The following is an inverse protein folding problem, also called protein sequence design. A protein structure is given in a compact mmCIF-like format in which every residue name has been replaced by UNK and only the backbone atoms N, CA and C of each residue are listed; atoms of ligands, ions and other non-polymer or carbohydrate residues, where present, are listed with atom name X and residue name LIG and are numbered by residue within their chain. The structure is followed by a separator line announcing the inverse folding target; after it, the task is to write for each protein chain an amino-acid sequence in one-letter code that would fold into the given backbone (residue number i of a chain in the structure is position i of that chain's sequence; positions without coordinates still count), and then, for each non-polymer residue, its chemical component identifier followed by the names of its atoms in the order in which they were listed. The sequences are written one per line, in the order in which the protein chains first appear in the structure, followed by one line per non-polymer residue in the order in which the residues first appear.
data_IF_228927188410
#
_entry.id   IF_228927188410
#
_cell.length_a   1.000
_cell.length_b   1.000
_cell.length_c   1.000
_cell.angle_alpha   90.00
_cell.angle_beta   90.00
_cell.angle_gamma   90.00
#
_symmetry.space_group_name_H-M   'P 1'
#
loop_
_entity.id
_entity.type
_entity.pdbx_description
1 polymer ?
#
# COMPACT_ATOMS: atom_id res chain seq x y z
N UNK A 1 -4.47 2.87 -12.07
CA UNK A 1 -3.64 3.79 -13.04
C UNK A 1 -3.04 4.80 -11.56
N UNK A 2 -1.93 5.15 -11.59
CA UNK A 2 -1.20 6.29 -10.35
C UNK A 2 -1.22 7.45 -11.15
N UNK A 3 -1.56 8.45 -9.76
CA UNK A 3 -1.56 9.64 -10.72
C UNK A 3 -0.83 11.06 -9.93
N UNK A 4 0.08 11.31 -10.16
CA UNK A 4 1.23 12.07 -9.66
C UNK A 4 0.75 13.67 -9.10
N UNK A 5 0.59 14.51 -8.37
CA UNK A 5 0.64 15.63 -8.43
C UNK A 5 1.66 16.85 -8.30
N UNK A 6 2.02 17.57 -8.79
CA UNK A 6 3.42 18.04 -8.86
C UNK A 6 2.70 19.55 -8.59
N UNK A 7 2.91 20.21 -7.46
CA UNK A 7 3.24 21.16 -7.25
C UNK A 7 4.44 22.13 -7.34
N UNK A 8 4.59 23.05 -8.04
CA UNK A 8 5.95 23.58 -8.00
C UNK A 8 5.53 24.96 -7.21
N UNK A 9 6.85 24.83 -6.14
CA UNK A 9 7.22 25.58 -5.38
C UNK A 9 6.19 27.40 -5.56
N UNK A 10 5.31 28.17 -4.91
CA UNK A 10 5.30 29.55 -5.28
C UNK A 10 6.24 30.01 -4.90
N UNK A 11 6.78 30.65 -5.97
CA UNK A 11 7.88 31.94 -5.55
C UNK A 11 6.97 33.44 -4.84
N UNK A 12 7.13 34.13 -4.43
CA UNK A 12 5.73 35.14 -3.84
C UNK A 12 6.53 36.06 -4.95
N UNK A 13 5.62 36.96 -5.81
CA UNK A 13 5.81 37.51 -6.82
C UNK A 13 5.34 37.18 -8.22
N UNK A 14 5.74 35.92 -8.27
CA UNK A 14 5.42 34.68 -9.32
C UNK A 14 3.74 33.81 -9.18
N UNK A 15 2.61 34.91 -9.93
CA UNK A 15 1.24 34.20 -9.51
C UNK A 15 1.18 32.38 -9.88
N UNK A 16 -0.08 32.29 -9.01
CA UNK A 16 -0.11 31.07 -8.70
C UNK A 16 0.10 29.79 -9.69
N UNK A 17 1.04 29.00 -10.19
CA UNK A 17 1.15 27.78 -11.54
C UNK A 17 -0.02 27.04 -11.10
N UNK A 18 -0.49 26.20 -12.23
CA UNK A 18 -0.81 25.31 -12.82
C UNK A 18 -0.34 23.92 -12.03
N UNK A 19 -1.12 23.06 -11.08
CA UNK A 19 -0.18 21.84 -11.13
C UNK A 19 -0.02 20.91 -12.16
N UNK A 20 1.05 20.24 -12.24
CA UNK A 20 1.53 19.62 -13.66
C UNK A 20 0.53 18.10 -12.98
N UNK A 21 -0.07 17.18 -13.71
CA UNK A 21 -0.47 16.28 -13.72
C UNK A 21 0.12 15.16 -14.20
N UNK A 22 1.15 14.41 -13.60
CA UNK A 22 1.41 13.30 -14.45
C UNK A 22 0.32 11.70 -13.94
N UNK A 23 0.18 11.13 -15.16
CA UNK A 23 -0.42 9.59 -14.86
C UNK A 23 0.11 8.47 -16.28
N UNK A 24 0.38 7.53 -15.13
CA UNK A 24 1.09 6.64 -15.57
C UNK A 24 0.36 5.32 -15.08
N UNK A 25 0.26 4.35 -15.85
CA UNK A 25 -0.61 3.13 -15.43
C UNK A 25 0.29 2.30 -14.04
N UNK A 26 -0.20 1.38 -13.44
CA UNK A 26 0.82 0.43 -12.29
C UNK A 26 1.69 -0.22 -12.63
N UNK A 27 1.43 -1.11 -13.68
CA UNK A 27 2.08 -2.19 -13.69
C UNK A 27 3.59 -1.73 -14.81
N UNK A 28 3.56 0.00 -14.59
CA UNK A 28 4.98 0.08 -15.03
C UNK A 28 5.74 0.67 -13.97
N UNK A 29 4.90 0.45 -12.22
CA UNK A 29 5.96 0.65 -11.40
C UNK A 29 6.37 0.03 -10.59
N UNK A 30 7.85 -0.29 -10.09
CA UNK A 30 8.27 -1.02 -9.78
C UNK A 30 8.49 -0.46 -8.04
N UNK A 31 8.47 -1.70 -6.98
CA UNK A 31 8.31 -1.12 -5.61
C UNK A 31 10.52 -1.38 -5.21
N UNK A 32 10.33 -0.55 -4.79
CA UNK A 32 12.02 -0.19 -3.92
C UNK A 32 11.66 0.36 -2.62
N UNK A 33 12.99 -0.10 -1.71
CA UNK A 33 13.22 0.01 0.21
C UNK A 33 14.27 0.87 -0.31
N UNK A 34 13.97 2.62 0.22
CA UNK A 34 15.32 3.19 0.38
C UNK A 34 15.22 2.76 1.85
N UNK A 35 16.55 2.62 2.27
CA UNK A 35 17.02 2.58 3.28
C UNK A 35 18.38 3.69 4.04
N UNK A 36 17.36 4.44 4.89
CA UNK A 36 18.19 5.96 5.44
C UNK A 36 18.57 5.68 6.56
N UNK A 37 20.04 6.18 7.35
CA UNK A 37 20.42 6.16 8.93
C UNK A 37 19.88 7.52 9.11
N UNK A 38 19.80 7.67 10.75
CA UNK A 38 19.30 8.62 11.22
C UNK A 38 19.29 8.44 12.23
N UNK A 39 19.59 9.91 13.12
CA UNK A 39 19.84 9.87 14.50
C UNK A 39 18.80 9.07 15.56
N UNK A 40 18.02 8.21 14.91
CA UNK A 40 17.11 7.73 16.03
C UNK A 40 17.21 6.07 15.47
N UNK A 41 18.17 5.64 14.82
CA UNK A 41 18.37 4.59 14.07
C UNK A 41 18.10 4.50 12.91
N UNK A 42 17.97 3.02 12.43
CA UNK A 42 18.00 2.98 10.93
C UNK A 42 16.31 3.47 10.50
N UNK A 43 15.98 3.64 9.37
CA UNK A 43 14.52 4.20 9.05
C UNK A 43 14.76 3.24 7.15
N UNK A 44 12.95 2.68 7.12
CA UNK A 44 12.91 2.17 5.77
C UNK A 44 11.77 2.93 5.17
N UNK A 45 11.77 3.08 4.04
CA UNK A 45 10.66 4.44 3.44
C UNK A 45 10.51 3.32 2.18
N UNK A 46 9.08 2.87 1.54
CA UNK A 46 8.46 2.27 0.34
C UNK A 46 8.64 3.58 -0.50
N UNK A 47 9.23 3.29 -1.73
CA UNK A 47 8.92 4.34 -3.13
C UNK A 47 8.52 3.37 -4.15
N UNK A 48 7.59 4.05 -4.90
CA UNK A 48 7.27 3.18 -6.11
C UNK A 48 8.14 4.54 -7.27
N UNK A 49 8.64 3.48 -7.82
CA UNK A 49 9.68 3.81 -9.21
C UNK A 49 8.87 3.67 -10.55
N UNK A 50 8.65 4.87 -11.16
CA UNK A 50 8.46 4.43 -12.20
C UNK A 50 9.72 3.94 -13.78
N UNK A 51 9.52 3.16 -14.16
CA UNK A 51 10.10 2.25 -15.04
C UNK A 51 10.83 3.23 -16.21
N UNK A 52 10.23 3.45 -16.89
CA UNK A 52 10.29 4.79 -18.15
C UNK A 52 10.70 6.36 -17.47
N UNK A 53 10.54 6.38 -16.61
CA UNK A 53 10.69 7.61 -16.12
C UNK A 53 11.19 8.24 -14.81
N UNK A 54 12.20 9.39 -14.40
CA UNK A 54 12.41 9.29 -12.55
C UNK A 54 11.56 9.89 -12.06
N UNK A 55 10.33 9.26 -12.16
CA UNK A 55 9.01 9.33 -11.49
C UNK A 55 9.31 8.49 -10.10
N UNK A 56 9.37 8.82 -8.80
CA UNK A 56 9.35 8.17 -7.70
C UNK A 56 8.27 9.19 -6.78
N UNK A 57 7.85 7.64 -6.07
CA UNK A 57 6.40 8.10 -4.99
C UNK A 57 6.39 7.65 -3.93
N UNK A 58 6.70 8.53 -2.79
CA UNK A 58 7.24 7.97 -1.56
C UNK A 58 6.16 7.33 -1.21
N UNK A 59 5.82 6.42 -0.65
CA UNK A 59 4.30 6.03 -0.19
C UNK A 59 4.64 5.29 1.51
N UNK A 60 5.83 4.76 1.93
CA UNK A 60 6.22 4.45 3.05
C UNK A 60 5.99 5.73 3.93
N UNK A 61 6.43 7.08 4.09
CA UNK A 61 5.86 7.72 4.87
C UNK A 61 4.51 8.19 4.76
N UNK A 62 3.70 7.56 3.80
CA UNK A 62 1.89 8.04 4.01
C UNK A 62 0.81 6.80 4.25
N UNK A 63 1.65 5.82 4.79
CA UNK A 63 0.83 4.47 4.62
C UNK A 63 1.52 3.72 5.86
N UNK A 64 2.82 4.15 6.01
CA UNK A 64 3.52 2.93 7.15
C UNK A 64 3.71 3.94 8.20
N UNK A 65 4.07 5.34 7.82
CA UNK A 65 4.87 6.08 8.11
C UNK A 65 6.10 5.09 8.50
N UNK A 66 7.40 6.30 9.64
CA UNK A 66 8.96 6.06 9.48
C UNK A 66 8.92 4.85 10.23
N UNK A 67 9.54 3.90 9.38
CA UNK A 67 9.28 2.09 9.88
C UNK A 67 10.96 1.84 10.41
N UNK A 68 10.99 1.55 11.76
CA UNK A 68 12.96 0.64 11.89
C UNK A 68 13.00 -0.24 10.99
N UNK A 69 12.68 -1.10 10.32
CA UNK A 69 12.42 -2.18 9.87
C UNK A 69 11.82 -2.63 8.26
N UNK A 70 12.70 -3.37 7.78
CA UNK A 70 12.15 -3.04 5.89
C UNK A 70 10.80 -4.41 6.00
N UNK A 71 10.63 -5.24 7.15
CA UNK A 71 9.42 -6.39 6.96
C UNK A 71 8.41 -5.68 6.03
N UNK A 72 7.92 -4.22 6.91
CA UNK A 72 6.65 -3.61 6.47
C UNK A 72 6.42 -3.09 5.45
N UNK A 73 7.88 -2.72 4.54
CA UNK A 73 7.75 -2.68 3.55
C UNK A 73 7.52 -2.93 2.31
N UNK A 74 7.61 -4.39 2.36
CA UNK A 74 7.52 -5.33 2.35
C UNK A 74 6.07 -6.45 1.88
N UNK A 75 5.99 -6.20 2.89
CA UNK A 75 4.33 -6.42 3.46
C UNK A 75 3.40 -5.74 2.63
N UNK A 76 4.04 -4.48 2.62
CA UNK A 76 2.96 -2.83 2.11
C UNK A 76 2.70 -3.73 0.42
N UNK A 77 3.93 -4.16 -0.52
CA UNK A 77 4.20 -4.17 -1.61
C UNK A 77 3.40 -4.80 -2.52
N UNK A 78 3.60 -6.09 -1.24
CA UNK A 78 2.42 -7.53 -1.56
C UNK A 78 0.91 -6.97 -1.28
N UNK A 79 0.66 -6.13 -0.49
CA UNK A 79 -0.70 -5.60 -0.05
C UNK A 79 -1.04 -4.82 -1.33
N UNK A 80 -0.21 -4.28 -1.55
CA UNK A 80 -0.78 -3.01 -3.16
C UNK A 80 -0.69 -4.05 -4.13
N UNK A 81 -0.09 -4.89 -4.48
CA UNK A 81 -0.31 -5.87 -5.57
C UNK A 81 -1.18 -6.68 -5.71
N UNK A 82 -1.97 -7.34 -4.44
CA UNK A 82 -3.11 -7.75 -4.08
C UNK A 82 -4.37 -7.18 -4.48
N UNK A 83 -3.81 -5.93 -3.70
CA UNK A 83 -5.09 -4.78 -4.05
C UNK A 83 -5.69 -4.56 -5.36
N UNK A 84 -4.40 -4.12 -6.46
CA UNK A 84 -4.35 -3.49 -7.38
C UNK A 84 -5.44 -4.63 -8.40
N UNK A 85 -4.63 -5.95 -8.42
CA UNK A 85 -5.46 -7.34 -8.91
C UNK A 85 -7.04 -7.52 -8.79
N UNK A 86 -7.27 -6.72 -9.42
CA UNK A 86 -8.55 -7.63 -9.49
C UNK A 86 -9.55 -8.60 -10.12
N UNK A 87 -8.25 -9.66 -10.41
CA UNK A 87 -8.62 -11.22 -10.48
C UNK A 87 -8.74 -11.90 -9.35
N UNK A 88 -7.86 -11.53 -8.67
CA UNK A 88 -8.03 -12.28 -6.90
C UNK A 88 -8.51 -11.63 -5.80
N UNK A 89 -8.95 -12.28 -4.94
CA UNK A 89 -10.03 -11.71 -3.84
C UNK A 89 -9.12 -10.68 -2.77
N UNK A 90 -9.81 -9.91 -2.66
CA UNK A 90 -9.36 -8.59 -1.87
C UNK A 90 -8.06 -8.94 -0.65
N UNK A 91 -7.25 -8.59 -0.39
CA UNK A 91 -6.20 -9.04 0.68
C UNK A 91 -6.68 -9.03 1.80
N UNK A 92 -6.37 -10.04 2.73
CA UNK A 92 -6.83 -9.80 4.26
C UNK A 92 -6.45 -8.74 4.83
N UNK A 93 -7.36 -7.76 5.12
CA UNK A 93 -6.74 -6.52 5.69
C UNK A 93 -8.43 -6.52 6.84
N UNK A 94 -8.28 -6.04 8.31
CA UNK A 94 -8.92 -5.71 8.91
C UNK A 94 -9.98 -4.36 8.52
N UNK A 95 -9.51 -3.47 7.90
CA UNK A 95 -10.27 -1.88 7.52
C UNK A 95 -10.89 -2.92 6.11
N UNK A 96 -10.72 -3.61 5.19
CA UNK A 96 -11.19 -4.28 4.10
C UNK A 96 -12.58 -4.94 4.18
N UNK A 97 -12.30 -5.85 6.03
CA UNK A 97 -13.48 -6.86 6.04
C UNK A 97 -14.75 -6.10 5.39
N UNK A 98 -15.23 -4.50 6.46
CA UNK A 98 -16.56 -4.31 5.94
C UNK A 98 -16.94 -4.17 4.14
N UNK A 99 -16.23 -4.24 3.49
CA UNK A 99 -16.05 -3.60 2.18
C UNK A 99 -15.90 -5.11 1.18
N UNK A 100 -15.80 -6.16 1.80
CA UNK A 100 -15.55 -7.07 1.11
C UNK A 100 -16.56 -7.94 0.08
N UNK A 101 -17.89 -7.70 0.80
CA UNK A 101 -19.30 -7.66 -0.13
C UNK A 101 -19.41 -7.02 -1.28
N UNK A 102 -18.86 -5.86 -0.77
CA UNK A 102 -18.77 -5.03 -2.52
C UNK A 102 -18.25 -5.24 -3.79
N UNK A 103 -17.06 -6.03 -3.65
CA UNK A 103 -16.35 -6.70 -4.32
C UNK A 103 -16.83 -8.04 -5.19
N UNK A 104 -17.38 -8.61 -6.09
CA UNK A 104 -18.17 -9.67 -6.68
C UNK A 104 -17.11 -10.72 -6.61
N UNK A 105 -15.76 -10.71 -6.61
CA UNK A 105 -14.71 -11.74 -6.62
C UNK A 105 -14.11 -12.01 -5.55
N UNK A 106 -14.29 -11.39 -4.55
CA UNK A 106 -13.82 -12.01 -2.60
C UNK A 106 -15.45 -12.20 -2.39
N UNK A 107 -16.63 -11.68 -2.59
CA UNK A 107 -17.79 -12.44 -2.73
C UNK A 107 -17.99 -13.76 -2.83
N UNK A 108 -17.90 -14.08 -3.96
CA UNK A 108 -18.06 -15.36 -4.42
C UNK A 108 -16.79 -16.43 -3.57
N UNK A 109 -15.13 -15.86 -3.50
CA UNK A 109 -14.53 -16.72 -2.75
C UNK A 109 -15.25 -16.79 -1.53
N UNK A 110 -15.49 -15.80 -0.94
CA UNK A 110 -15.91 -15.86 0.52
C UNK A 110 -17.51 -16.78 1.21
N UNK A 111 -18.21 -17.02 -0.05
CA UNK A 111 -18.91 -17.97 -0.39
C UNK A 111 -18.33 -19.24 -0.49
N UNK A 112 -17.87 -19.54 -0.86
CA UNK A 112 -16.95 -20.84 -1.00
C UNK A 112 -16.07 -21.08 0.22
N UNK A 113 -15.38 -20.77 0.59
CA UNK A 113 -14.96 -20.77 1.72
C UNK A 113 -15.70 -20.39 3.24
N UNK A 114 -16.45 -20.13 3.32
CA UNK A 114 -17.48 -20.07 3.91
C UNK A 114 -17.19 -18.96 5.13
N UNK A 115 -15.90 -18.29 4.92
CA UNK A 115 -15.70 -16.97 5.81
C UNK A 115 -16.53 -15.99 6.66
N UNK A 116 -16.58 -16.34 8.09
CA UNK A 116 -17.19 -15.54 8.28
C UNK A 116 -17.22 -14.12 8.69
N UNK A 117 -18.17 -13.20 8.76
CA UNK A 117 -18.33 -12.15 8.56
C UNK A 117 -17.66 -10.89 9.40
N UNK A 118 -16.95 -11.19 10.83
CA UNK A 118 -16.47 -10.66 11.64
C UNK A 118 -15.48 -11.37 11.99
N UNK A 119 -14.65 -11.93 10.80
CA UNK A 119 -13.69 -13.13 10.82
C UNK A 119 -12.49 -12.49 11.91
N UNK A 120 -11.98 -10.97 11.87
CA UNK A 120 -10.98 -10.61 12.69
C UNK A 120 -10.94 -10.11 14.00
N UNK A 121 -12.45 -9.48 13.84
CA UNK A 121 -12.92 -9.05 15.30
C UNK A 121 -13.25 -10.28 16.54
N UNK A 122 -13.61 -11.30 15.67
CA UNK A 122 -13.63 -13.00 16.54
C UNK A 122 -12.41 -13.47 16.60
N UNK A 123 -11.43 -13.50 15.93
CA UNK A 123 -10.20 -13.82 15.95
C UNK A 123 -9.43 -13.86 17.57
N UNK A 124 -9.24 -14.92 17.91
CA UNK A 124 -8.55 -14.64 19.50
C UNK A 124 -7.05 -14.40 19.16
N UNK A 125 -6.61 -13.88 20.17
CA UNK A 125 -5.02 -13.74 20.30
C UNK A 125 -4.16 -14.81 20.17
N UNK A 126 -4.32 -16.17 20.52
CA UNK A 126 -3.52 -17.53 20.22
C UNK A 126 -3.64 -17.87 18.71
N UNK A 127 -4.58 -17.56 18.31
CA UNK A 127 -4.99 -17.85 16.72
C UNK A 127 -4.09 -16.78 15.83
N UNK A 128 -4.41 -15.42 16.19
CA UNK A 128 -3.54 -14.57 15.45
C UNK A 128 -2.13 -14.69 15.81
N UNK A 129 -1.57 -14.56 16.51
CA UNK A 129 -0.46 -15.59 17.23
C UNK A 129 0.67 -16.35 16.33
N UNK A 130 -0.72 -17.80 16.22
CA UNK A 130 0.15 -19.07 15.26
C UNK A 130 -0.31 -18.44 13.97
N UNK A 131 -0.91 -17.82 13.38
CA UNK A 131 -0.53 -16.95 12.17
C UNK A 131 0.13 -16.28 11.71
N UNK A 132 0.52 -15.59 12.72
CA UNK A 132 1.94 -14.83 12.70
C UNK A 132 3.20 -15.81 12.31
N UNK A 133 3.22 -16.88 13.32
CA UNK A 133 4.47 -17.93 13.17
C UNK A 133 4.58 -18.52 12.24
N UNK A 134 3.22 -18.73 11.79
CA UNK A 134 3.50 -19.36 10.67
C UNK A 134 3.68 -18.49 8.66
N UNK A 135 4.08 -17.21 8.91
CA UNK A 135 4.42 -16.25 7.99
C UNK A 135 6.01 -15.96 8.02
#
# INVERSE_FOLDING_TARGET
MVRVWRYRRTIPFLGRRKATIIEHPFYEFDGWVSGGATQHGSRFDFILCHRYSKLEVHLGDILLGWQRFPRPCYALWDFLQNYMDVTRPLPEFPVLEPHRHKDPVTAEHDRKTRRPARYWRDMSDQMFTKHEDEM
#
